data_IF_456400138509
#
_entry.id   IF_456400138509
#
_cell.length_a   1.000
_cell.length_b   1.000
_cell.length_c   1.000
_cell.angle_alpha   90.00
_cell.angle_beta   90.00
_cell.angle_gamma   90.00
#
_symmetry.space_group_name_H-M   'P 1'
#
loop_
_entity.id
_entity.type
_entity.pdbx_description
1 polymer ?
#
# COMPACT_ATOMS: atom_id res chain seq x y z
N UNK A 1 -13.93 7.76 -12.96
CA UNK A 1 -13.14 6.49 -12.65
C UNK A 1 -13.21 6.40 -11.26
N UNK A 2 -13.74 7.44 -10.33
CA UNK A 2 -13.51 6.82 -8.69
C UNK A 2 -13.42 5.64 -8.19
N UNK A 3 -14.31 4.64 -8.66
CA UNK A 3 -14.78 3.63 -8.06
C UNK A 3 -12.89 2.42 -7.95
N UNK A 4 -12.40 2.97 -8.95
CA UNK A 4 -10.60 2.36 -9.42
C UNK A 4 -10.28 2.78 -7.94
N UNK A 5 -9.90 4.00 -7.52
CA UNK A 5 -9.19 4.53 -6.63
C UNK A 5 -10.11 4.29 -5.11
N UNK A 6 -11.20 4.10 -5.16
CA UNK A 6 -11.38 3.88 -4.02
C UNK A 6 -11.59 2.21 -3.55
N UNK A 7 -11.60 1.32 -4.43
CA UNK A 7 -11.09 -0.01 -4.42
C UNK A 7 -9.76 -0.07 -4.12
N UNK A 8 -8.87 0.05 -4.75
CA UNK A 8 -7.40 0.85 -4.15
C UNK A 8 -7.41 0.76 -3.13
N UNK A 9 -7.99 2.23 -2.93
CA UNK A 9 -7.71 2.51 -1.12
C UNK A 9 -8.41 1.77 -0.07
N UNK A 10 -9.49 0.92 -0.04
CA UNK A 10 -10.05 -0.03 0.25
C UNK A 10 -9.36 -1.15 0.84
N UNK A 11 -8.52 -1.52 -0.15
CA UNK A 11 -7.85 -3.11 -0.09
C UNK A 11 -6.37 -2.50 0.66
N UNK A 12 -6.04 -0.89 0.58
CA UNK A 12 -4.41 -1.09 0.98
C UNK A 12 -5.09 -0.40 2.51
N UNK A 13 -5.85 0.16 2.80
CA UNK A 13 -6.72 0.46 4.19
C UNK A 13 -6.84 -0.81 5.17
N UNK A 14 -7.46 -2.25 4.26
CA UNK A 14 -7.41 -3.48 5.04
C UNK A 14 -5.65 -4.07 5.09
N UNK A 15 -5.04 -3.56 3.99
CA UNK A 15 -3.62 -4.28 4.59
C UNK A 15 -2.86 -3.81 5.42
N UNK A 16 -2.92 -2.48 5.76
CA UNK A 16 -2.27 -1.51 6.96
C UNK A 16 -3.02 -2.03 8.15
N UNK A 17 -4.03 -2.52 7.81
CA UNK A 17 -4.53 -2.98 9.32
C UNK A 17 -4.17 -4.90 9.68
N UNK A 18 -4.16 -5.63 8.88
CA UNK A 18 -3.87 -6.78 8.84
C UNK A 18 -2.10 -6.79 9.30
N UNK A 19 -1.31 -5.34 8.52
CA UNK A 19 0.02 -5.52 8.73
C UNK A 19 0.62 -4.89 10.57
N UNK A 20 -0.71 -4.08 11.19
CA UNK A 20 -1.49 -3.74 12.41
C UNK A 20 -1.13 -4.83 13.14
N UNK A 21 -1.91 -5.43 12.80
CA UNK A 21 -2.15 -6.62 13.58
C UNK A 21 -1.20 -7.96 13.95
N UNK A 22 -0.64 -7.44 12.57
CA UNK A 22 0.22 -9.29 12.45
C UNK A 22 1.39 -8.76 13.42
N UNK A 23 2.05 -7.17 12.69
CA UNK A 23 3.39 -6.45 13.92
C UNK A 23 3.27 -6.59 14.81
N UNK A 24 1.80 -5.95 15.96
CA UNK A 24 1.91 -5.67 17.24
C UNK A 24 1.05 -6.87 17.49
N UNK A 25 0.50 -7.69 17.30
CA UNK A 25 -0.06 -8.88 18.12
C UNK A 25 -1.11 -8.52 18.37
N UNK A 26 -2.00 -7.88 18.09
CA UNK A 26 -3.22 -7.26 18.21
C UNK A 26 -4.27 -8.45 18.02
N UNK A 27 -5.48 -8.58 19.64
CA UNK A 27 -6.27 -9.42 19.27
C UNK A 27 -6.06 -10.53 19.69
N UNK A 28 -4.72 -11.06 20.62
CA UNK A 28 -3.78 -12.48 20.87
C UNK A 28 -3.21 -12.93 20.50
N UNK A 29 -3.19 -12.23 18.84
CA UNK A 29 -1.96 -13.20 17.67
C UNK A 29 -0.90 -13.03 18.42
N UNK A 30 0.16 -14.21 17.86
CA UNK A 30 1.16 -13.72 18.14
C UNK A 30 2.03 -12.88 16.45
N UNK A 31 3.14 -11.74 17.19
CA UNK A 31 3.69 -11.29 16.01
C UNK A 31 4.12 -11.91 15.08
N UNK A 32 3.51 -11.56 14.21
CA UNK A 32 4.19 -12.42 12.48
C UNK A 32 5.16 -11.17 11.95
N UNK A 33 6.84 -12.09 11.73
CA UNK A 33 7.62 -11.62 11.36
C UNK A 33 7.29 -11.11 9.78
N UNK A 34 6.71 -11.93 8.74
CA UNK A 34 5.81 -11.42 7.62
C UNK A 34 4.88 -10.56 7.67
N UNK A 35 4.29 -9.82 8.77
CA UNK A 35 3.30 -9.21 8.56
C UNK A 35 3.27 -8.06 7.13
N UNK A 36 4.47 -7.42 7.18
CA UNK A 36 4.67 -6.65 5.44
C UNK A 36 4.77 -7.14 4.37
N UNK A 37 4.00 -8.70 4.25
CA UNK A 37 3.88 -9.01 2.72
C UNK A 37 2.43 -8.47 2.45
N UNK A 38 1.71 -8.13 2.93
CA UNK A 38 0.02 -7.55 2.73
C UNK A 38 0.50 -6.32 2.10
N UNK A 39 1.41 -5.11 2.07
CA UNK A 39 1.87 -4.42 1.85
C UNK A 39 2.28 -4.60 0.31
N UNK A 40 3.27 -5.53 0.04
CA UNK A 40 3.92 -5.97 -0.84
C UNK A 40 3.37 -5.70 -2.15
N UNK A 41 2.37 -6.45 -2.69
CA UNK A 41 1.97 -6.61 -3.92
C UNK A 41 1.15 -5.06 -4.36
N UNK A 42 0.36 -4.34 -3.40
CA UNK A 42 0.16 -3.14 -3.63
C UNK A 42 1.17 -2.20 -3.70
N UNK A 43 2.45 -2.22 -3.23
CA UNK A 43 3.84 -1.15 -3.37
C UNK A 43 4.34 -1.49 -4.57
N UNK A 44 4.55 -2.37 -5.19
CA UNK A 44 4.96 -2.90 -6.76
C UNK A 44 4.63 -1.64 -7.51
N UNK A 45 5.97 -1.46 -8.23
CA UNK A 45 7.42 -1.36 -8.57
C UNK A 45 7.99 -1.03 -7.40
N UNK A 46 7.59 0.03 -6.45
CA UNK A 46 8.84 0.44 -5.69
C UNK A 46 9.01 -0.72 -4.44
N UNK A 47 8.34 -0.96 -4.16
CA UNK A 47 9.30 -2.38 -3.14
C UNK A 47 9.88 -3.12 -3.94
N UNK A 48 9.95 -3.40 -5.21
CA UNK A 48 11.21 -4.09 -5.76
C UNK A 48 11.92 -2.92 -5.90
N UNK A 49 12.33 -1.44 -6.42
CA UNK A 49 13.20 -0.51 -6.20
C UNK A 49 14.11 -0.55 -5.40
N UNK A 50 13.30 -0.57 -3.96
CA UNK A 50 14.11 -0.42 -2.65
C UNK A 50 14.67 -2.02 -2.18
N UNK A 51 14.60 -2.78 -2.70
CA UNK A 51 14.59 -4.07 -2.24
C UNK A 51 16.51 -4.53 -2.06
N UNK A 52 16.39 -4.61 -0.38
CA UNK A 52 17.52 -4.86 -0.13
C UNK A 52 18.27 -3.60 0.90
N UNK A 53 17.60 -2.28 0.96
CA UNK A 53 17.65 -1.08 1.96
C UNK A 53 17.07 -1.56 2.95
N UNK A 54 18.03 -2.28 3.85
CA UNK A 54 17.72 -1.85 5.39
C UNK A 54 17.63 -0.71 6.33
N UNK A 55 17.48 0.28 5.19
CA UNK A 55 17.69 1.85 6.34
C UNK A 55 16.17 2.00 6.18
N UNK A 56 15.74 2.05 4.75
CA UNK A 56 14.09 2.71 4.75
C UNK A 56 13.29 1.77 4.12
N UNK A 57 13.56 0.10 4.15
CA UNK A 57 12.45 -1.24 4.21
C UNK A 57 11.11 -0.96 4.29
N UNK A 58 11.16 -1.30 5.78
CA UNK A 58 9.96 -0.07 6.40
C UNK A 58 9.32 0.56 5.97
N UNK A 59 9.46 1.79 6.16
CA UNK A 59 8.96 3.04 5.17
C UNK A 59 8.60 3.05 4.02
N UNK A 60 9.32 2.39 2.82
CA UNK A 60 9.17 2.31 1.51
C UNK A 60 8.29 1.12 1.71
N UNK A 61 8.24 -0.16 2.54
CA UNK A 61 7.21 -1.12 2.42
C UNK A 61 5.48 -0.57 3.08
N UNK A 62 5.29 0.85 3.37
CA UNK A 62 4.63 1.52 4.11
C UNK A 62 4.08 2.51 3.15
N UNK A 63 5.25 3.15 2.42
CA UNK A 63 4.72 4.42 1.81
C UNK A 63 4.32 3.91 -0.07
N UNK A 64 4.87 2.97 -0.31
CA UNK A 64 5.01 2.50 -1.84
C UNK A 64 3.28 2.26 -2.73
N UNK A 65 2.39 1.88 -1.35
CA UNK A 65 0.60 2.03 -1.77
C UNK A 65 0.85 2.90 -1.37
N UNK A 66 1.06 4.17 -1.20
CA UNK A 66 0.22 5.51 -0.92
C UNK A 66 0.79 6.33 -2.42
N UNK A 67 2.03 6.11 -2.51
CA UNK A 67 2.53 6.36 -4.03
C UNK A 67 1.86 6.00 -4.59
N UNK A 68 1.48 4.67 -5.37
CA UNK A 68 0.52 4.56 -5.87
C UNK A 68 -1.13 4.41 -5.98
N UNK A 69 -1.33 5.03 -4.96
CA UNK A 69 -2.41 5.27 -4.87
C UNK A 69 -2.75 7.14 -5.22
N UNK A 70 -1.36 7.74 -4.99
CA UNK A 70 -1.31 9.04 -5.18
C UNK A 70 -1.44 9.63 -7.03
N UNK A 71 -0.49 8.55 -7.57
CA UNK A 71 -0.30 8.18 -9.25
C UNK A 71 -1.73 7.97 -9.87
N UNK A 72 -2.85 6.88 -9.49
CA UNK A 72 -3.84 6.50 -9.65
C UNK A 72 -4.59 7.48 -9.79
N UNK A 73 -5.04 7.91 -8.80
CA UNK A 73 -5.64 9.52 -8.77
C UNK A 73 -5.57 10.20 -9.40
N UNK A 74 -4.32 10.63 -9.69
CA UNK A 74 -3.61 11.97 -10.57
C UNK A 74 -3.97 11.60 -11.96
N UNK A 75 -3.92 10.02 -12.24
CA UNK A 75 -4.04 9.14 -13.86
C UNK A 75 -5.79 9.75 -13.43
N UNK A 76 -6.77 8.99 -12.83
CA UNK A 76 -7.71 9.37 -13.13
C UNK A 76 -8.68 10.51 -13.43
N UNK A 77 -8.11 11.81 -12.50
CA UNK A 77 -8.24 13.06 -12.64
C UNK A 77 -8.32 13.61 -14.05
N UNK A 78 -6.88 13.43 -14.60
CA UNK A 78 -6.40 13.99 -16.20
C UNK A 78 -7.62 13.44 -17.00
N UNK A 79 -7.87 12.11 -16.68
CA UNK A 79 -8.64 11.48 -17.62
C UNK A 79 -9.78 11.77 -17.58
N UNK A 80 -10.65 12.20 -16.26
CA UNK A 80 -11.91 12.91 -16.16
C UNK A 80 -12.17 14.30 -16.77
N UNK A 81 -10.80 14.60 -16.36
CA UNK A 81 -10.19 16.42 -17.24
C UNK A 81 -10.69 16.37 -18.50
N UNK A 82 -10.17 15.39 -19.56
CA UNK A 82 -10.27 15.53 -20.69
C UNK A 82 -11.80 15.00 -21.40
N UNK A 83 -12.43 13.98 -20.29
CA UNK A 83 -13.86 13.85 -21.23
C UNK A 83 -14.79 15.28 -20.76
N UNK A 84 -14.48 16.04 -20.13
CA UNK A 84 -15.22 17.49 -19.82
C UNK A 84 -14.84 18.34 -21.45
#
# INVERSE_FOLDING_TARGET
MKWVVRIFTALYVIALGLFLVGTFGWFGQEPDPMAGVFLMPLGMPWNLFFEGDDTFGFLVALMAPAINLGILWMVCDLVESRED
#
